data_IF_896279752426
#
_entry.id   IF_896279752426
#
_cell.length_a   1.000
_cell.length_b   1.000
_cell.length_c   1.000
_cell.angle_alpha   90.00
_cell.angle_beta   90.00
_cell.angle_gamma   90.00
#
_symmetry.space_group_name_H-M   'P 1'
#
loop_
_entity.id
_entity.type
_entity.pdbx_description
1 polymer ?
#
# COMPACT_ATOMS: atom_id res chain seq x y z
N UNK A 1 16.40 -32.76 -42.08
CA UNK A 1 15.02 -32.96 -41.19
C UNK A 1 15.36 -33.80 -39.60
N UNK A 2 15.26 -32.70 -38.65
CA UNK A 2 15.24 -33.80 -37.25
C UNK A 2 15.01 -32.41 -36.74
N UNK A 3 13.80 -32.66 -36.49
CA UNK A 3 13.01 -31.74 -35.51
C UNK A 3 13.37 -31.29 -34.14
N UNK A 4 13.48 -29.95 -34.19
CA UNK A 4 13.06 -29.43 -32.99
C UNK A 4 12.00 -29.49 -32.33
N UNK A 5 11.73 -29.83 -30.42
CA UNK A 5 10.50 -29.53 -30.10
C UNK A 5 11.03 -29.92 -28.34
N UNK A 6 11.00 -29.14 -27.55
CA UNK A 6 11.18 -28.67 -26.56
C UNK A 6 10.88 -26.88 -25.86
N UNK A 7 9.39 -26.82 -26.14
CA UNK A 7 9.35 -25.53 -25.02
C UNK A 7 8.55 -26.06 -23.98
N UNK A 8 9.89 -25.76 -23.35
CA UNK A 8 9.34 -26.09 -21.53
C UNK A 8 8.12 -24.88 -20.64
N UNK A 9 7.08 -25.02 -21.16
CA UNK A 9 6.04 -24.32 -20.02
C UNK A 9 6.94 -24.72 -18.58
N UNK A 10 7.04 -23.48 -18.08
CA UNK A 10 6.84 -22.94 -16.69
C UNK A 10 5.46 -22.86 -16.45
N UNK A 11 4.71 -23.90 -15.67
CA UNK A 11 3.15 -23.41 -14.81
C UNK A 11 3.55 -23.30 -13.29
N UNK A 12 2.92 -22.00 -13.30
CA UNK A 12 2.43 -21.28 -12.04
C UNK A 12 2.97 -22.79 -11.03
N UNK A 13 2.54 -23.27 -10.78
CA UNK A 13 1.94 -24.74 -9.97
C UNK A 13 3.10 -25.60 -9.99
N UNK A 14 4.16 -25.87 -11.05
CA UNK A 14 5.27 -26.55 -11.21
C UNK A 14 6.58 -25.47 -9.98
N UNK A 15 6.40 -24.25 -10.40
CA UNK A 15 7.02 -23.46 -9.10
C UNK A 15 7.18 -23.24 -7.99
N UNK A 16 5.75 -23.71 -7.96
CA UNK A 16 4.76 -23.78 -6.21
C UNK A 16 5.48 -25.19 -5.83
N UNK A 17 5.74 -26.13 -6.13
CA UNK A 17 5.99 -27.32 -5.96
C UNK A 17 7.56 -27.27 -5.42
N UNK A 18 8.46 -26.70 -6.20
CA UNK A 18 9.81 -27.10 -6.08
C UNK A 18 10.47 -25.74 -5.40
N UNK A 19 10.38 -24.52 -4.60
CA UNK A 19 10.73 -23.83 -3.61
C UNK A 19 11.42 -24.24 -2.66
N UNK A 20 12.68 -25.32 -2.43
CA UNK A 20 14.16 -25.25 -1.61
C UNK A 20 14.25 -24.17 -1.74
N UNK A 21 14.62 -23.33 -0.30
CA UNK A 21 15.04 -22.11 0.25
C UNK A 21 16.75 -21.98 -0.47
N UNK A 22 16.64 -21.40 -1.13
CA UNK A 22 18.51 -21.28 -1.60
C UNK A 22 18.80 -19.55 -2.06
N UNK A 23 19.80 -19.04 -1.04
CA UNK A 23 20.26 -17.92 -0.67
C UNK A 23 20.08 -16.81 -1.40
N UNK A 24 19.52 -15.81 -1.25
CA UNK A 24 19.67 -14.92 -2.10
C UNK A 24 20.90 -13.72 -1.88
N UNK A 25 21.47 -12.99 -2.61
CA UNK A 25 23.13 -12.08 -2.52
C UNK A 25 22.30 -11.09 -1.56
N UNK A 26 23.73 -10.71 -1.08
CA UNK A 26 23.84 -9.23 0.10
C UNK A 26 23.87 -8.34 -0.32
N UNK A 27 23.09 -7.67 0.41
CA UNK A 27 23.11 -6.55 -0.10
C UNK A 27 24.45 -5.16 -0.05
N UNK A 28 24.32 -4.14 -1.28
CA UNK A 28 25.36 -3.43 -0.30
C UNK A 28 25.66 -2.73 0.46
N UNK A 29 26.37 -2.25 0.65
CA UNK A 29 27.26 -0.96 1.74
C UNK A 29 26.19 0.18 1.86
N UNK A 30 25.88 0.36 2.92
CA UNK A 30 25.40 1.46 3.07
C UNK A 30 26.40 2.90 2.99
N UNK A 31 26.63 3.79 2.30
CA UNK A 31 27.35 4.92 2.39
C UNK A 31 26.71 5.78 3.29
N UNK A 32 27.46 6.21 4.96
CA UNK A 32 26.67 7.12 5.78
C UNK A 32 26.49 8.27 5.78
N UNK A 33 25.65 8.83 4.52
CA UNK A 33 24.86 9.95 4.67
C UNK A 33 24.73 10.80 5.75
N UNK A 34 24.67 11.70 6.24
CA UNK A 34 23.97 12.55 7.59
C UNK A 34 22.59 12.62 7.41
N UNK A 35 22.11 11.89 8.72
CA UNK A 35 21.21 12.09 8.24
C UNK A 35 20.06 13.65 8.42
N UNK A 36 19.35 14.29 8.06
CA UNK A 36 18.85 15.76 8.14
C UNK A 36 17.94 15.96 10.09
N UNK A 37 18.39 17.02 10.64
CA UNK A 37 17.96 16.87 11.82
C UNK A 37 16.38 16.69 11.50
N UNK A 38 15.32 16.55 13.00
CA UNK A 38 14.23 16.05 13.05
C UNK A 38 13.42 17.21 12.54
N UNK A 39 12.94 17.47 11.20
CA UNK A 39 12.58 18.32 10.49
C UNK A 39 11.66 17.53 9.79
N UNK A 40 10.36 17.62 9.69
CA UNK A 40 9.18 17.40 8.77
C UNK A 40 9.50 15.95 8.40
N UNK A 41 9.17 14.93 8.51
CA UNK A 41 9.17 13.38 7.99
C UNK A 41 8.01 13.20 7.25
N UNK A 42 6.58 14.19 7.97
CA UNK A 42 5.19 14.62 6.85
C UNK A 42 5.57 14.12 5.41
N UNK A 43 7.08 14.88 4.83
CA UNK A 43 7.11 15.08 3.68
C UNK A 43 8.27 14.71 2.59
N UNK A 44 8.82 13.66 3.73
CA UNK A 44 9.81 12.92 3.15
C UNK A 44 9.85 11.61 2.15
N UNK A 45 9.14 11.40 1.05
CA UNK A 45 9.06 10.78 0.09
C UNK A 45 10.79 9.94 -0.89
N UNK A 46 11.45 8.90 -0.28
CA UNK A 46 12.94 8.44 -0.96
C UNK A 46 12.41 8.95 -2.24
N UNK A 47 13.63 9.19 -2.84
CA UNK A 47 13.47 9.55 -4.76
C UNK A 47 13.45 7.87 -4.80
N UNK A 48 13.74 7.16 -4.59
CA UNK A 48 13.90 5.73 -4.60
C UNK A 48 12.91 4.50 -3.62
N UNK A 49 11.89 5.25 -3.73
CA UNK A 49 11.07 4.64 -3.30
C UNK A 49 9.70 3.65 -4.30
N UNK A 50 9.78 2.44 -3.99
CA UNK A 50 9.48 1.83 -5.27
C UNK A 50 8.21 1.88 -5.30
N UNK A 51 7.54 1.86 -6.99
CA UNK A 51 6.05 2.60 -7.57
C UNK A 51 5.42 1.76 -7.08
N UNK A 52 5.38 0.60 -6.78
CA UNK A 52 4.52 -0.26 -5.85
C UNK A 52 3.98 0.75 -4.82
N UNK A 53 5.06 0.96 -3.82
CA UNK A 53 4.66 1.51 -2.52
C UNK A 53 4.17 3.28 -2.60
N UNK A 54 4.70 3.87 -3.92
CA UNK A 54 3.99 5.13 -4.00
C UNK A 54 2.33 4.97 -4.15
N UNK A 55 1.93 3.82 -5.22
CA UNK A 55 0.48 3.74 -5.28
C UNK A 55 -0.26 3.20 -4.74
N UNK A 56 0.37 2.45 -3.45
CA UNK A 56 -0.16 1.71 -1.79
C UNK A 56 -0.72 2.95 -1.62
N UNK A 57 0.34 4.07 -1.23
CA UNK A 57 0.14 5.48 -0.42
C UNK A 57 -1.59 6.52 -1.09
N UNK A 58 -0.67 6.59 -2.34
CA UNK A 58 -1.92 6.96 -3.53
C UNK A 58 -3.41 6.53 -3.18
N UNK A 59 -3.69 4.88 -3.16
CA UNK A 59 -4.86 4.58 -3.31
C UNK A 59 -5.35 4.14 -1.45
N UNK A 60 -4.26 4.82 -0.84
CA UNK A 60 -4.69 4.62 0.83
C UNK A 60 -5.00 3.20 0.99
N UNK A 61 -3.95 2.16 0.67
CA UNK A 61 -3.86 1.04 1.08
C UNK A 61 -2.59 0.75 2.07
N UNK A 62 -2.62 -0.47 2.39
CA UNK A 62 -1.32 -0.80 3.35
C UNK A 62 0.16 -1.12 2.30
N UNK A 63 1.14 -0.78 2.60
CA UNK A 63 2.74 -0.91 1.00
C UNK A 63 2.59 -1.81 1.16
N UNK A 64 2.54 -3.06 2.73
CA UNK A 64 3.23 -4.26 2.46
C UNK A 64 2.16 -5.19 2.21
N UNK A 65 0.64 -5.68 2.11
CA UNK A 65 -0.06 -5.96 1.74
C UNK A 65 -1.27 -5.80 0.20
N UNK A 66 -1.17 -4.22 0.10
CA UNK A 66 -1.48 -3.89 -0.73
C UNK A 66 -3.19 -4.04 -0.66
N UNK A 67 -3.79 -4.09 0.45
CA UNK A 67 -5.81 -4.72 0.74
C UNK A 67 -5.83 -2.93 1.53
N UNK A 68 -6.92 -2.46 1.40
CA UNK A 68 -7.49 -1.22 1.81
C UNK A 68 -7.17 -0.79 3.07
N UNK A 69 -6.20 0.33 3.63
CA UNK A 69 -6.10 0.79 5.03
C UNK A 69 -7.21 0.55 6.20
N UNK A 70 -8.32 1.01 5.55
CA UNK A 70 -9.90 0.71 6.55
C UNK A 70 -10.15 -0.53 6.87
N UNK A 71 -9.61 -1.51 6.20
CA UNK A 71 -10.08 -3.00 6.96
C UNK A 71 -9.79 -3.48 7.85
N UNK A 72 -8.44 -3.54 8.54
CA UNK A 72 -8.06 -4.01 9.31
C UNK A 72 -7.63 -2.74 10.16
N UNK A 73 -7.19 -2.94 11.57
CA UNK A 73 -6.98 -2.04 12.41
C UNK A 73 -5.57 -1.49 11.88
N UNK A 74 -4.97 -0.21 12.08
CA UNK A 74 -4.09 0.47 11.77
C UNK A 74 -3.22 0.36 13.03
N UNK A 75 -1.70 0.08 12.27
CA UNK A 75 -0.85 0.02 13.57
C UNK A 75 0.53 1.61 12.86
N UNK A 76 1.19 2.26 13.79
CA UNK A 76 2.14 2.92 13.06
C UNK A 76 3.39 2.53 13.95
N UNK A 77 4.43 2.95 13.71
CA UNK A 77 5.65 2.67 13.85
C UNK A 77 6.19 4.01 14.90
N UNK A 78 6.94 3.56 16.19
CA UNK A 78 7.09 4.55 17.33
C UNK A 78 8.52 4.13 18.11
N UNK A 79 9.12 5.17 18.09
CA UNK A 79 10.32 5.12 19.66
C UNK A 79 10.09 4.81 20.10
N UNK A 80 11.31 4.36 21.42
CA UNK A 80 11.94 4.15 22.45
C UNK A 80 10.95 4.92 23.32
N UNK A 81 10.02 6.08 23.39
CA UNK A 81 9.30 6.75 23.69
C UNK A 81 7.88 6.56 23.43
N UNK A 82 7.18 5.57 23.06
CA UNK A 82 6.37 5.80 22.02
C UNK A 82 5.53 6.52 21.44
N UNK A 83 6.36 7.30 20.63
CA UNK A 83 6.10 8.52 20.17
C UNK A 83 6.28 8.20 18.56
N UNK A 84 5.49 8.62 17.15
CA UNK A 84 5.39 8.17 16.32
C UNK A 84 6.31 8.94 15.43
N UNK A 85 7.21 8.12 14.64
CA UNK A 85 8.37 8.02 14.18
C UNK A 85 8.36 8.98 12.23
N UNK A 86 7.26 8.63 12.02
CA UNK A 86 6.55 8.86 10.42
C UNK A 86 5.25 9.10 10.41
N UNK A 87 4.90 9.58 9.39
CA UNK A 87 3.79 9.92 9.02
C UNK A 87 2.88 8.25 8.33
N UNK A 88 3.60 7.28 8.17
CA UNK A 88 2.52 6.25 7.47
C UNK A 88 2.39 5.38 8.48
N UNK A 89 0.97 4.84 8.09
CA UNK A 89 -0.04 3.85 8.57
C UNK A 89 0.09 2.44 7.64
N UNK A 90 0.06 1.42 8.66
CA UNK A 90 0.39 0.09 7.90
C UNK A 90 -0.93 -0.95 9.20
N UNK A 91 -1.35 -1.56 8.29
CA UNK A 91 -2.18 -2.81 8.85
C UNK A 91 -1.30 -3.28 9.87
N UNK A 92 -1.85 -3.05 11.23
CA UNK A 92 -0.81 -3.16 13.02
C UNK A 92 -0.18 -4.84 12.55
N UNK A 93 -0.55 -5.80 11.82
CA UNK A 93 -0.15 -6.42 11.38
C UNK A 93 1.23 -6.77 10.66
N UNK A 94 0.78 -6.15 9.23
CA UNK A 94 1.92 -6.06 8.55
C UNK A 94 3.15 -4.88 9.28
N UNK A 95 2.71 -4.30 10.15
CA UNK A 95 3.84 -3.27 11.01
C UNK A 95 4.40 -4.23 11.92
N UNK A 96 3.99 -5.02 12.54
CA UNK A 96 4.48 -6.11 13.30
C UNK A 96 5.41 -6.90 12.35
N UNK A 97 4.91 -6.96 11.51
CA UNK A 97 5.95 -8.60 10.23
C UNK A 97 7.01 -7.49 10.17
N UNK A 98 6.44 -6.45 9.18
CA UNK A 98 8.04 -5.29 9.09
C UNK A 98 9.01 -5.11 10.78
N UNK A 99 8.41 -5.26 11.89
CA UNK A 99 9.71 -4.90 12.98
C UNK A 99 10.31 -6.51 13.17
N UNK A 100 9.30 -7.17 12.75
CA UNK A 100 9.80 -8.94 13.42
C UNK A 100 11.02 -9.57 12.25
N UNK A 101 10.94 -8.61 10.82
CA UNK A 101 11.88 -8.70 9.78
C UNK A 101 12.93 -8.78 9.94
N UNK A 102 14.20 -9.44 9.57
CA UNK A 102 15.58 -9.43 9.81
C UNK A 102 16.16 -8.71 9.09
N UNK A 103 15.76 -8.25 7.25
CA UNK A 103 16.04 -8.10 6.23
C UNK A 103 16.28 -6.47 5.48
N UNK A 104 15.99 -5.60 7.09
CA UNK A 104 16.88 -4.16 6.47
C UNK A 104 16.71 -3.21 7.71
N UNK A 105 16.89 -3.70 9.09
CA UNK A 105 16.88 -3.29 9.83
C UNK A 105 15.64 -2.10 10.29
N UNK A 106 15.22 -1.60 11.68
CA UNK A 106 13.98 -1.19 11.69
C UNK A 106 13.73 0.23 11.16
N UNK A 107 13.47 -0.43 10.08
CA UNK A 107 13.02 1.12 9.13
C UNK A 107 11.65 1.17 8.79
N UNK A 108 11.05 2.07 8.15
CA UNK A 108 9.79 2.02 7.76
C UNK A 108 9.89 1.81 6.07
N UNK A 109 9.35 1.07 5.67
CA UNK A 109 9.30 0.58 4.21
C UNK A 109 9.09 1.87 3.16
N UNK A 110 8.65 2.91 3.63
CA UNK A 110 8.21 4.28 3.07
C UNK A 110 9.22 5.00 2.85
N UNK A 111 9.64 5.38 4.19
CA UNK A 111 10.62 6.69 4.63
C UNK A 111 11.77 6.50 5.02
N UNK A 112 11.65 5.02 5.46
CA UNK A 112 13.35 4.91 5.98
C UNK A 112 13.44 5.36 7.58
N UNK A 113 12.65 6.13 7.61
CA UNK A 113 12.26 6.46 9.11
C UNK A 113 12.54 5.24 10.38
N UNK A 114 13.98 5.73 11.11
CA UNK A 114 14.10 4.28 12.28
C UNK A 114 12.86 4.08 13.17
N UNK A 115 12.86 2.81 13.64
CA UNK A 115 11.83 3.00 14.73
C UNK A 115 12.00 2.04 15.98
N UNK A 116 11.44 2.09 17.00
CA UNK A 116 11.93 0.64 17.94
C UNK A 116 10.65 0.10 17.87
N UNK A 117 9.80 0.37 17.63
CA UNK A 117 8.30 -0.55 18.06
C UNK A 117 6.97 -0.27 17.62
N UNK A 118 5.89 -0.82 17.16
CA UNK A 118 4.98 -0.67 16.52
C UNK A 118 3.63 -0.64 17.90
N UNK A 119 2.85 0.39 17.25
CA UNK A 119 1.83 0.65 18.20
C UNK A 119 0.11 0.75 17.35
N UNK A 120 -0.73 0.27 17.98
CA UNK A 120 -1.83 0.16 17.54
C UNK A 120 -2.36 1.76 17.57
N UNK A 121 -3.10 1.93 16.39
CA UNK A 121 -4.21 3.09 16.55
C UNK A 121 -5.53 2.89 17.08
N UNK A 122 -5.92 3.47 18.12
CA UNK A 122 -6.91 3.17 18.56
C UNK A 122 -8.40 3.34 17.65
N UNK A 123 -9.27 2.36 17.44
CA UNK A 123 -10.61 3.00 16.89
C UNK A 123 -11.19 4.53 17.33
N UNK A 124 -11.26 5.47 16.86
CA UNK A 124 -11.56 7.41 16.92
C UNK A 124 -12.46 7.29 18.17
N UNK A 125 -13.57 6.00 18.16
CA UNK A 125 -14.79 6.23 18.62
C UNK A 125 -14.52 5.16 20.42
N UNK A 126 -13.15 4.62 19.91
CA UNK A 126 -13.17 3.84 21.34
C UNK A 126 -12.17 4.20 22.36
N UNK A 127 -10.87 5.09 21.97
CA UNK A 127 -10.27 5.70 23.01
C UNK A 127 -9.93 7.16 22.40
N UNK A 128 -10.35 8.03 22.37
CA UNK A 128 -10.36 9.56 21.21
C UNK A 128 -9.13 10.39 22.45
N UNK A 129 -8.62 9.78 23.69
CA UNK A 129 -7.62 10.38 24.03
C UNK A 129 -6.13 10.10 23.60
N UNK A 130 -5.79 8.31 23.24
CA UNK A 130 -4.72 7.97 22.95
C UNK A 130 -5.26 7.96 21.41
N UNK A 131 -6.12 8.22 20.64
CA UNK A 131 -5.96 8.59 19.58
C UNK A 131 -5.70 9.65 18.92
N UNK A 132 -6.16 10.51 19.71
CA UNK A 132 -5.71 11.82 19.38
C UNK A 132 -3.91 12.48 19.29
N UNK A 133 -3.63 11.77 20.78
CA UNK A 133 -2.05 11.44 20.94
C UNK A 133 -1.37 10.79 19.58
N UNK A 134 -1.74 10.21 19.42
CA UNK A 134 -1.36 9.21 18.37
C UNK A 134 -1.38 9.64 16.61
N UNK A 135 -2.72 10.14 16.68
CA UNK A 135 -2.49 10.96 15.21
C UNK A 135 -1.68 12.40 15.28
N UNK A 136 -1.46 13.39 16.59
CA UNK A 136 -0.67 14.20 16.79
C UNK A 136 1.08 13.99 16.52
N UNK A 137 1.44 13.72 15.54
CA UNK A 137 3.02 13.57 14.94
C UNK A 137 3.84 14.01 15.59
N UNK A 138 3.54 15.42 15.57
CA UNK A 138 4.42 16.49 16.19
C UNK A 138 4.64 16.48 17.49
N UNK A 139 3.46 16.33 18.17
CA UNK A 139 3.01 16.48 19.83
C UNK A 139 3.13 17.88 20.31
N UNK A 140 2.66 18.37 18.94
CA UNK A 140 1.94 19.82 19.94
C UNK A 140 0.78 20.39 20.45
N UNK A 141 0.22 19.08 20.76
CA UNK A 141 -0.97 19.12 21.23
C UNK A 141 -2.17 19.16 20.69
N UNK A 142 -2.10 19.62 18.99
CA UNK A 142 -3.33 20.15 17.98
C UNK A 142 -3.01 19.09 16.55
N UNK A 143 -4.00 18.85 16.21
CA UNK A 143 -4.05 18.00 14.98
C UNK A 143 -4.11 19.45 13.31
N UNK A 144 -3.23 19.00 12.95
CA UNK A 144 -3.24 19.93 11.74
C UNK A 144 -4.03 18.88 10.43
N UNK A 145 -4.52 19.56 9.24
CA UNK A 145 -5.17 19.04 8.68
C UNK A 145 -4.46 18.04 7.86
N UNK A 146 -3.52 17.77 7.89
CA UNK A 146 -2.90 16.84 7.04
C UNK A 146 -2.74 15.51 7.80
N UNK A 147 -2.65 15.62 9.52
CA UNK A 147 -2.65 14.23 10.14
C UNK A 147 -4.37 13.76 10.48
N UNK A 148 -5.11 14.84 10.23
CA UNK A 148 -6.14 14.44 10.01
C UNK A 148 -6.68 13.16 8.66
N UNK A 149 -6.65 13.85 7.48
CA UNK A 149 -6.61 13.25 6.53
C UNK A 149 -5.45 11.90 6.73
N UNK A 150 -4.39 11.81 6.48
CA UNK A 150 -3.86 10.53 7.01
C UNK A 150 -4.49 9.44 7.31
N UNK A 151 -4.70 10.15 9.13
CA UNK A 151 -5.64 8.76 9.60
C UNK A 151 -7.11 8.77 9.54
N UNK A 152 -7.83 9.49 8.82
CA UNK A 152 -8.77 9.09 8.14
C UNK A 152 -9.14 8.31 7.02
N UNK A 153 -8.27 8.18 6.24
CA UNK A 153 -7.81 7.74 5.09
C UNK A 153 -7.45 6.24 5.47
N UNK A 154 -6.98 6.18 6.43
CA UNK A 154 -6.28 4.81 7.33
C UNK A 154 -7.71 3.61 8.22
N UNK A 155 -8.66 4.68 8.45
CA UNK A 155 -9.80 4.01 9.37
C UNK A 155 -10.66 4.15 8.85
N UNK A 156 -11.24 4.83 7.86
CA UNK A 156 -12.71 4.87 7.54
C UNK A 156 -13.22 4.36 6.28
N UNK A 157 -14.35 4.10 5.49
CA UNK A 157 -14.08 3.67 4.14
C UNK A 157 -15.01 4.92 3.41
N UNK A 158 -14.26 6.00 3.20
CA UNK A 158 -14.73 6.87 2.92
C UNK A 158 -13.98 7.43 1.54
N UNK A 159 -14.39 7.88 0.35
CA UNK A 159 -14.11 8.79 -0.69
C UNK A 159 -13.33 9.95 -0.88
N UNK A 160 -11.72 9.07 -0.12
CA UNK A 160 -10.88 10.41 0.58
C UNK A 160 -10.16 11.30 -0.89
N UNK A 161 -10.67 11.07 -2.03
CA UNK A 161 -10.01 12.04 -2.71
C UNK A 161 -10.83 13.36 -3.01
N UNK A 162 -12.48 12.94 -2.59
CA UNK A 162 -13.53 14.13 -2.64
C UNK A 162 -13.09 14.78 -1.39
N UNK A 163 -13.20 13.43 -0.23
CA UNK A 163 -12.17 14.50 0.96
C UNK A 163 -11.02 15.76 1.35
N UNK A 164 -9.89 15.25 0.28
CA UNK A 164 -9.23 15.94 -0.06
C UNK A 164 -8.91 17.05 -0.83
N UNK A 165 -10.11 16.99 -1.92
CA UNK A 165 -10.37 18.23 -2.66
C UNK A 165 -11.69 19.33 -1.89
N UNK A 166 -12.22 18.84 -1.20
CA UNK A 166 -13.32 19.46 -0.52
C UNK A 166 -12.66 20.75 1.20
N UNK A 167 -12.07 19.39 1.40
CA UNK A 167 -11.34 19.83 2.77
C UNK A 167 -11.42 21.40 2.99
N UNK A 168 -10.10 21.77 1.85
CA UNK A 168 -9.82 23.27 2.64
C UNK A 168 -11.21 23.97 2.79
N UNK A 169 -12.16 24.03 1.94
CA UNK A 169 -13.03 24.76 2.49
C UNK A 169 -13.91 24.26 3.83
N UNK A 170 -14.33 23.09 3.68
CA UNK A 170 -14.76 22.94 4.60
C UNK A 170 -14.15 22.67 6.10
N UNK A 171 -13.13 22.89 5.73
CA UNK A 171 -12.04 22.88 7.42
C UNK A 171 -12.18 24.20 8.04
N UNK A 172 -12.79 25.97 7.29
CA UNK A 172 -12.89 26.65 7.64
C UNK A 172 -14.65 26.40 8.37
N UNK A 173 -15.23 25.78 8.62
CA UNK A 173 -16.48 25.47 8.99
C UNK A 173 -16.18 25.17 10.49
N UNK A 174 -15.07 24.70 10.83
CA UNK A 174 -14.44 23.73 12.20
C UNK A 174 -13.17 24.53 12.98
N UNK A 175 -12.56 25.20 12.16
CA UNK A 175 -11.50 26.17 12.27
C UNK A 175 -12.18 27.83 12.31
N UNK A 176 -12.92 27.80 13.28
CA UNK A 176 -13.64 28.93 13.24
C UNK A 176 -12.55 30.51 13.38
N UNK A 177 -11.92 29.81 14.29
CA UNK A 177 -10.73 30.94 14.87
C UNK A 177 -9.33 31.52 13.63
N UNK A 178 -9.39 30.87 12.91
CA UNK A 178 -8.51 30.43 11.66
C UNK A 178 -7.18 30.43 12.07
N UNK A 179 -7.10 29.65 12.77
CA UNK A 179 -5.00 29.53 13.27
C UNK A 179 -4.72 27.83 12.39
N UNK A 180 -6.08 27.37 11.66
CA UNK A 180 -5.42 26.22 10.92
C UNK A 180 -5.60 24.94 11.92
N UNK A 181 -5.99 25.13 13.15
CA UNK A 181 -5.73 23.70 13.79
C UNK A 181 -7.93 23.18 14.36
N UNK A 182 -8.06 22.25 14.14
CA UNK A 182 -9.00 21.63 14.76
C UNK A 182 -8.61 20.91 16.42
N UNK A 183 -9.67 21.22 17.00
CA UNK A 183 -9.28 20.45 18.56
C UNK A 183 -9.98 19.22 18.84
N UNK A 184 -9.53 18.83 19.78
CA UNK A 184 -9.91 17.48 19.95
C UNK A 184 -11.78 17.89 20.08
N UNK A 185 -12.10 18.79 20.92
CA UNK A 185 -13.63 18.87 20.53
C UNK A 185 -14.60 19.24 19.75
N UNK A 186 -13.58 19.75 18.67
CA UNK A 186 -14.09 20.12 17.33
C UNK A 186 -14.13 18.85 16.22
N UNK A 187 -13.29 18.02 16.71
CA UNK A 187 -12.89 16.82 15.82
C UNK A 187 -14.22 15.63 16.22
N UNK A 188 -14.65 15.61 16.85
CA UNK A 188 -15.21 14.48 17.67
C UNK A 188 -16.81 15.04 17.85
N UNK A 189 -17.40 16.57 17.61
CA UNK A 189 -18.82 16.43 18.27
C UNK A 189 -20.00 15.96 17.84
N UNK A 190 -20.30 14.93 18.22
CA UNK A 190 -21.49 14.00 17.51
C UNK A 190 -22.25 14.39 16.41
N UNK A 191 -22.94 15.67 16.12
CA UNK A 191 -23.34 15.89 14.98
C UNK A 191 -23.04 16.78 13.92
N UNK A 192 -21.60 17.79 14.78
CA UNK A 192 -21.45 18.97 13.92
C UNK A 192 -20.18 18.82 13.51
N UNK A 193 -19.04 17.78 14.51
CA UNK A 193 -17.66 17.30 14.08
C UNK A 193 -17.20 16.95 12.75
N UNK A 194 -16.35 17.32 12.71
CA UNK A 194 -15.39 16.76 11.11
C UNK A 194 -15.62 15.28 11.20
N UNK A 195 -15.47 14.68 12.20
CA UNK A 195 -15.60 12.91 11.81
C UNK A 195 -16.99 12.36 11.36
N UNK A 196 -18.00 13.36 12.30
CA UNK A 196 -19.15 12.69 11.73
C UNK A 196 -19.86 13.52 10.39
N UNK A 197 -19.11 14.42 10.06
CA UNK A 197 -19.60 15.07 8.95
C UNK A 197 -18.99 13.99 8.02
N UNK A 198 -17.73 13.58 8.06
CA UNK A 198 -16.83 12.97 7.18
C UNK A 198 -17.34 11.56 6.68
N UNK A 199 -17.52 11.00 8.05
CA UNK A 199 -18.78 9.19 7.98
C UNK A 199 -19.75 10.01 7.13
N UNK A 200 -20.76 10.93 7.32
CA UNK A 200 -21.80 11.23 6.71
C UNK A 200 -21.72 11.78 5.08
N UNK A 201 -21.18 12.45 4.91
CA UNK A 201 -20.96 13.11 3.28
C UNK A 201 -20.15 12.57 2.32
N UNK A 202 -18.80 11.59 3.00
CA UNK A 202 -18.10 11.21 1.96
C UNK A 202 -17.97 9.86 2.28
N UNK A 203 -19.15 8.83 2.07
CA UNK A 203 -18.59 7.51 1.99
C UNK A 203 -18.49 6.78 0.71
N UNK A 204 -17.64 5.68 0.78
CA UNK A 204 -16.89 5.59 0.04
C UNK A 204 -17.81 4.48 -1.17
N UNK A 205 -18.08 5.03 -2.49
CA UNK A 205 -19.20 3.94 -3.55
C UNK A 205 -18.03 2.96 -3.76
N UNK A 206 -19.09 2.01 -3.32
CA UNK A 206 -18.58 0.60 -3.47
C UNK A 206 -17.05 0.30 -4.49
N UNK A 207 -16.20 -0.60 -3.87
CA UNK A 207 -15.05 -0.42 -4.98
C UNK A 207 -15.71 -1.55 -6.28
N UNK A 208 -15.27 -0.78 -7.22
CA UNK A 208 -15.77 -1.85 -8.76
C UNK A 208 -14.75 -2.87 -8.50
N UNK A 209 -15.69 -4.16 -8.85
CA UNK A 209 -15.75 -5.18 -8.98
C UNK A 209 -14.52 -5.72 -9.68
N UNK A 210 -13.63 -6.34 -9.12
CA UNK A 210 -12.23 -6.89 -9.77
C UNK A 210 -12.95 -7.46 -11.44
N UNK A 211 -12.84 -7.34 -12.68
CA UNK A 211 -12.81 -7.67 -13.48
C UNK A 211 -12.40 -9.25 -13.51
N UNK A 212 -13.34 -10.20 -14.02
CA UNK A 212 -12.87 -11.82 -13.88
C UNK A 212 -11.78 -11.82 -15.20
N UNK A 213 -11.07 -12.08 -14.87
CA UNK A 213 -9.53 -12.22 -16.01
C UNK A 213 -10.06 -13.71 -17.36
N UNK A 214 -10.57 -14.27 -16.67
CA UNK A 214 -11.39 -15.57 -17.33
C UNK A 214 -12.20 -15.37 -18.29
N UNK A 215 -12.96 -14.19 -18.25
CA UNK A 215 -13.71 -13.55 -18.93
C UNK A 215 -13.56 -11.95 -19.58
N UNK A 216 -12.54 -11.13 -19.17
CA UNK A 216 -12.37 -10.01 -19.72
C UNK A 216 -11.09 -9.64 -19.14
N UNK A 217 -10.09 -10.14 -19.77
CA UNK A 217 -8.99 -9.83 -19.92
C UNK A 217 -8.14 -8.20 -20.01
N UNK A 218 -9.13 -7.75 -21.36
CA UNK A 218 -8.54 -6.07 -21.15
C UNK A 218 -9.21 -5.23 -20.31
N UNK A 219 -10.42 -5.99 -19.84
CA UNK A 219 -10.96 -5.06 -18.28
C UNK A 219 -10.42 -5.36 -17.14
N UNK A 220 -9.81 -6.60 -16.59
CA UNK A 220 -8.53 -6.66 -15.84
C UNK A 220 -7.08 -5.85 -15.71
N UNK A 221 -6.92 -5.71 -16.99
CA UNK A 221 -5.91 -5.52 -17.59
C UNK A 221 -5.89 -3.65 -17.12
N UNK A 222 -6.85 -3.03 -17.90
CA UNK A 222 -7.30 -1.85 -18.05
C UNK A 222 -7.77 -1.15 -16.43
N UNK A 223 -8.38 -2.43 -14.98
CA UNK A 223 -8.77 -1.63 -13.87
C UNK A 223 -7.26 -1.98 -13.15
N UNK A 224 -6.23 -2.61 -13.45
CA UNK A 224 -4.80 -2.45 -12.95
C UNK A 224 -3.89 -1.51 -13.51
N UNK A 225 -3.77 -0.92 -14.21
CA UNK A 225 -3.49 0.01 -15.31
C UNK A 225 -3.50 1.26 -14.19
N UNK A 226 -3.38 2.00 -13.11
CA UNK A 226 -3.84 2.59 -12.31
C UNK A 226 -3.56 4.03 -13.59
N UNK A 227 -2.23 4.29 -13.60
CA UNK A 227 -2.23 5.88 -14.39
C UNK A 227 -2.65 5.93 -15.69
N UNK A 228 -3.04 4.78 -16.40
CA UNK A 228 -3.39 4.84 -17.18
C UNK A 228 -2.50 4.76 -18.57
N UNK A 229 -1.47 4.38 -18.45
CA UNK A 229 -0.35 4.50 -19.60
C UNK A 229 -0.05 3.93 -20.54
N UNK A 230 -1.40 2.26 -20.32
CA UNK A 230 -1.61 1.26 -21.77
C UNK A 230 -0.68 0.18 -21.39
N UNK A 231 0.19 0.02 -20.37
CA UNK A 231 0.91 -0.78 -19.80
C UNK A 231 1.13 -1.11 -17.70
N UNK A 232 1.58 -2.48 -17.91
CA UNK A 232 1.51 -2.60 -16.57
C UNK A 232 2.69 -2.95 -15.76
N UNK A 233 3.26 -1.94 -14.75
CA UNK A 233 4.19 -1.87 -14.22
C UNK A 233 4.53 -3.41 -12.93
N UNK A 234 5.38 -3.80 -12.77
CA UNK A 234 5.66 -4.65 -11.90
C UNK A 234 4.99 -4.65 -10.86
N UNK A 235 5.27 -3.11 -10.64
CA UNK A 235 4.22 -3.26 -9.07
C UNK A 235 2.81 -3.41 -8.87
N UNK A 236 1.90 -3.03 -10.51
CA UNK A 236 0.68 -2.89 -10.48
C UNK A 236 0.65 -4.45 -10.94
N UNK A 237 1.16 -5.38 -11.50
CA UNK A 237 0.92 -7.01 -11.41
C UNK A 237 1.32 -7.40 -10.26
N UNK A 238 1.93 -7.37 -9.18
CA UNK A 238 2.39 -7.93 -8.04
C UNK A 238 0.79 -7.61 -7.14
N UNK A 239 0.60 -6.12 -7.11
CA UNK A 239 -0.70 -5.70 -6.52
C UNK A 239 -1.76 -6.43 -7.10
N UNK A 240 -2.04 -6.70 -8.23
CA UNK A 240 -3.15 -6.93 -9.26
C UNK A 240 -3.63 -8.63 -8.80
N UNK A 241 -2.40 -9.50 -8.90
CA UNK A 241 -1.95 -11.19 -8.23
C UNK A 241 -2.31 -10.93 -6.74
N UNK A 242 -2.02 -10.23 -5.86
CA UNK A 242 -2.33 -10.27 -4.65
C UNK A 242 -3.95 -9.81 -4.12
N UNK A 243 -4.40 -9.04 -5.31
CA UNK A 243 -5.94 -8.81 -5.23
C UNK A 243 -7.09 -9.98 -5.71
N UNK A 244 -6.63 -10.57 -6.63
CA UNK A 244 -7.29 -11.07 -7.32
C UNK A 244 -7.35 -12.67 -6.73
N UNK A 245 -6.01 -13.16 -6.21
CA UNK A 245 -5.71 -14.28 -5.62
C UNK A 245 -6.55 -13.96 -3.96
N UNK A 246 -6.82 -13.26 -3.25
CA UNK A 246 -7.12 -12.59 -2.06
C UNK A 246 -5.81 -12.75 -1.11
N UNK A 247 -4.62 -12.32 -1.41
CA UNK A 247 -3.48 -13.33 -0.83
C UNK A 247 -3.10 -12.28 0.77
N UNK A 248 -3.73 -10.97 0.83
CA UNK A 248 -3.64 -9.94 1.52
C UNK A 248 -3.17 -9.98 2.64
N UNK A 249 -3.78 -11.53 3.53
CA UNK A 249 -4.16 -12.02 4.94
C UNK A 249 -2.68 -13.03 4.98
N UNK A 250 -1.88 -13.03 3.98
CA UNK A 250 -0.93 -13.86 4.13
C UNK A 250 0.19 -13.12 3.19
N UNK A 251 1.23 -13.25 4.49
CA UNK A 251 2.61 -12.30 4.05
C UNK A 251 3.45 -13.30 3.50
N UNK A 252 3.59 -14.76 3.94
CA UNK A 252 4.56 -15.59 2.66
C UNK A 252 4.14 -15.61 1.69
N UNK A 253 2.66 -16.15 1.28
CA UNK A 253 2.46 -15.44 0.08
C UNK A 253 2.42 -14.59 -0.58
N UNK A 254 2.36 -13.30 -0.29
CA UNK A 254 2.73 -12.07 -0.91
C UNK A 254 4.08 -12.22 -0.86
N UNK A 255 5.03 -12.67 -0.01
CA UNK A 255 6.45 -12.11 -0.57
C UNK A 255 7.03 -13.51 -1.60
N UNK A 256 6.04 -14.12 -1.70
CA UNK A 256 6.39 -15.67 -2.75
C UNK A 256 5.66 -15.30 -4.09
N UNK A 257 4.91 -14.46 -4.12
CA UNK A 257 4.13 -13.62 -4.84
C UNK A 257 5.10 -12.72 -5.76
N UNK A 258 5.49 -11.73 -5.24
CA UNK A 258 6.50 -10.86 -5.08
C UNK A 258 7.93 -11.46 -5.93
N UNK A 259 8.47 -12.54 -5.56
CA UNK A 259 9.44 -12.95 -5.93
C UNK A 259 9.36 -14.24 -7.11
N UNK A 260 8.36 -14.52 -7.14
CA UNK A 260 7.93 -15.16 -8.78
C UNK A 260 7.86 -14.10 -9.89
N UNK A 261 6.90 -13.05 -9.51
CA UNK A 261 6.61 -11.64 -10.45
C UNK A 261 7.82 -11.38 -10.96
N UNK A 262 9.26 -11.10 -10.24
CA UNK A 262 10.25 -10.33 -10.25
C UNK A 262 11.15 -11.93 -10.85
N UNK A 263 10.94 -13.10 -10.41
CA UNK A 263 11.98 -13.88 -11.46
C UNK A 263 11.61 -14.00 -12.48
N UNK A 264 9.51 -14.53 -12.91
CA UNK A 264 9.79 -14.34 -14.39
C UNK A 264 9.31 -13.05 -15.26
N UNK A 265 9.14 -12.30 -15.02
CA UNK A 265 9.07 -10.87 -15.22
C UNK A 265 9.77 -10.53 -16.60
N UNK A 266 10.88 -11.07 -16.81
CA UNK A 266 11.11 -11.52 -18.93
C UNK A 266 10.90 -12.25 -19.64
N UNK A 267 9.62 -12.98 -18.71
CA UNK A 267 9.39 -14.12 -19.65
C UNK A 267 8.42 -13.42 -20.45
N UNK A 268 7.62 -12.41 -19.81
CA UNK A 268 6.66 -11.54 -20.18
C UNK A 268 6.43 -10.45 -21.11
N UNK A 269 7.60 -9.79 -20.44
CA UNK A 269 8.16 -8.62 -21.64
C UNK A 269 9.16 -8.79 -22.31
N UNK A 270 8.74 -8.81 -23.48
CA UNK A 270 9.68 -9.48 -24.39
C UNK A 270 9.91 -8.70 -25.08
N UNK A 271 9.73 -7.47 -25.05
CA UNK A 271 10.42 -6.31 -25.52
C UNK A 271 11.55 -5.46 -24.71
N UNK A 272 11.72 -6.32 -23.09
CA UNK A 272 12.50 -5.91 -21.93
C UNK A 272 12.25 -4.60 -21.73
N UNK A 273 11.15 -3.85 -23.08
CA UNK A 273 10.55 -2.11 -21.85
C UNK A 273 10.60 -1.48 -20.42
N UNK A 274 10.68 -2.87 -19.65
CA UNK A 274 10.26 -2.76 -17.93
C UNK A 274 9.12 -3.00 -17.64
N UNK A 275 7.86 -2.93 -19.07
CA UNK A 275 6.34 -2.88 -18.17
C UNK A 275 5.85 -4.46 -19.54
N UNK A 276 4.50 -4.36 -19.16
CA UNK A 276 3.67 -5.12 -19.92
C UNK A 276 2.64 -4.51 -21.08
N UNK A 277 2.63 -4.69 -21.87
CA UNK A 277 2.13 -4.26 -22.81
C UNK A 277 0.15 -5.42 -22.75
N UNK A 278 -0.78 -4.51 -23.16
CA UNK A 278 -1.93 -5.25 -23.34
C UNK A 278 -1.56 -6.24 -24.35
N UNK A 279 -0.93 -6.32 -25.27
CA UNK A 279 -0.43 -7.49 -26.84
C UNK A 279 0.04 -8.23 -26.03
N UNK A 280 0.97 -8.24 -25.17
CA UNK A 280 2.14 -8.89 -24.66
C UNK A 280 1.29 -9.61 -23.47
N UNK A 281 0.47 -8.88 -22.90
CA UNK A 281 -0.33 -9.46 -21.31
C UNK A 281 -1.60 -10.30 -21.94
N UNK A 282 -2.25 -10.21 -23.40
CA UNK A 282 -3.32 -10.90 -24.11
C UNK A 282 -3.14 -12.17 -24.87
N UNK A 283 -1.36 -11.87 -25.03
CA UNK A 283 -0.99 -13.23 -25.80
C UNK A 283 -1.33 -14.41 -26.05
N UNK A 284 -2.32 -15.09 -27.10
CA UNK A 284 -2.66 -16.54 -26.45
C UNK A 284 -1.43 -17.61 -26.64
N UNK A 285 -1.50 -17.96 -25.33
CA UNK A 285 -0.99 -19.00 -24.97
C UNK A 285 0.38 -18.98 -23.98
N UNK A 286 1.12 -17.65 -24.61
CA UNK A 286 2.66 -17.22 -23.93
C UNK A 286 2.36 -16.11 -22.67
N UNK A 287 1.01 -15.38 -22.77
CA UNK A 287 1.16 -14.02 -21.84
C UNK A 287 0.91 -14.51 -20.74
N UNK A 288 0.83 -13.22 -19.96
CA UNK A 288 0.82 -13.26 -19.10
C UNK A 288 -0.59 -13.50 -18.44
N UNK A 289 -1.69 -13.17 -19.14
CA UNK A 289 -2.99 -13.49 -18.74
C UNK A 289 -3.60 -14.99 -18.68
N UNK A 290 -3.09 -15.98 -20.12
CA UNK A 290 -3.15 -17.23 -20.13
C UNK A 290 -2.68 -17.83 -18.49
N UNK A 291 -1.34 -17.33 -17.96
CA UNK A 291 -0.54 -18.34 -16.90
C UNK A 291 -0.86 -17.77 -15.62
N UNK A 292 -1.75 -16.30 -15.86
CA UNK A 292 -2.85 -16.10 -14.45
C UNK A 292 -3.81 -17.06 -14.26
N UNK A 293 -4.77 -17.77 -15.15
CA UNK A 293 -5.98 -17.98 -15.54
C UNK A 293 -5.59 -19.62 -15.43
N UNK A 294 -3.99 -20.20 -15.75
CA UNK A 294 -4.12 -21.01 -15.09
C UNK A 294 -3.95 -21.70 -13.83
N UNK A 295 -3.08 -20.55 -13.44
CA UNK A 295 -3.10 -20.59 -12.04
C UNK A 295 -4.00 -20.52 -10.67
N UNK A 296 -5.14 -19.97 -11.47
CA UNK A 296 -6.93 -20.36 -10.70
C UNK A 296 -7.50 -21.67 -11.07
N UNK A 297 -7.22 -21.99 -11.86
CA UNK A 297 -8.05 -23.40 -12.32
C UNK A 297 -7.14 -24.84 -11.38
N UNK A 298 -6.39 -24.90 -11.04
CA UNK A 298 -5.44 -25.80 -10.62
C UNK A 298 -5.87 -26.19 -9.09
#
# INVERSE_FOLDING_TARGET
ACTANGSGRVSFDEAFSNLSVSSAPSAPPINGGLMPPRRSYSLYKPKDMPVAHQRALEYAECVVCFDNMWKEQAGVFCDARGRRTCPHFLHHRCALEVRNSNMGGKHCPVCRAEFVDVTEVPGIDDDPHEWFKIVDLNGDGRLSQREVVEVLKAQLPIDYRRLEAELPELWKTWDVNKDNIITHKELLEPNKGLLAYVKANFPRVDEDAIPDIRTDKHGWFNYFDYDKSGTLEQGEVVRALIKTFRLSEDHTRINSMREIVNAVWGVFDFDNSGSIEIDEFAQAGDGLADSIIASMGG
#
